data_IF_710042899903
#
_entry.id   IF_710042899903
#
_cell.length_a   1.000
_cell.length_b   1.000
_cell.length_c   1.000
_cell.angle_alpha   90.00
_cell.angle_beta   90.00
_cell.angle_gamma   90.00
#
_symmetry.space_group_name_H-M   'P 1'
#
loop_
_entity.id
_entity.type
_entity.pdbx_description
1 polymer ?
#
# COMPACT_ATOMS: atom_id res chain seq x y z
N UNK A 1 -28.81 -1.82 3.05
CA UNK A 1 -28.22 -3.00 3.69
C UNK A 1 -27.90 -2.29 5.05
N UNK A 2 -27.77 -3.05 6.15
CA UNK A 2 -27.23 -2.49 7.54
C UNK A 2 -26.16 -2.35 7.23
N UNK A 3 -25.29 -1.68 8.15
CA UNK A 3 -24.09 -1.69 7.59
C UNK A 3 -23.28 -2.29 8.56
N UNK A 4 -23.28 -3.76 8.24
CA UNK A 4 -22.61 -4.24 9.45
C UNK A 4 -21.10 -4.06 9.46
N UNK A 5 -20.59 -3.70 10.71
CA UNK A 5 -19.28 -3.59 10.82
C UNK A 5 -18.18 -4.35 10.45
N UNK A 6 -16.54 -4.04 10.55
CA UNK A 6 -15.63 -4.88 9.75
C UNK A 6 -15.56 -6.27 10.40
N UNK A 7 -15.61 -7.14 10.10
CA UNK A 7 -14.75 -8.55 10.12
C UNK A 7 -13.32 -8.33 11.02
N UNK A 8 -13.22 -9.41 11.78
CA UNK A 8 -11.49 -9.72 12.45
C UNK A 8 -11.29 -10.85 11.65
N UNK A 9 -9.65 -10.33 11.87
CA UNK A 9 -8.73 -11.76 11.82
C UNK A 9 -7.53 -11.57 12.83
N UNK A 10 -7.51 -12.78 13.33
CA UNK A 10 -6.06 -12.46 14.13
C UNK A 10 -4.96 -12.81 13.56
N UNK A 11 -3.74 -11.76 13.81
CA UNK A 11 -2.43 -12.15 12.94
C UNK A 11 -1.55 -11.91 14.09
N UNK A 12 -0.25 -12.95 14.30
CA UNK A 12 1.05 -12.76 14.63
C UNK A 12 0.15 -13.65 16.08
N UNK A 13 1.74 -13.98 16.77
CA UNK A 13 1.32 -14.83 18.45
C UNK A 13 1.73 -13.93 19.61
N UNK A 14 1.23 -14.38 20.84
CA UNK A 14 2.00 -13.97 22.04
C UNK A 14 1.92 -12.37 22.09
N UNK A 15 3.11 -11.54 22.51
CA UNK A 15 3.25 -10.33 22.66
C UNK A 15 2.73 -9.55 20.98
N UNK A 16 3.06 -10.31 20.13
CA UNK A 16 2.62 -9.88 18.78
C UNK A 16 1.32 -10.01 18.31
N UNK A 17 0.43 -10.59 18.22
CA UNK A 17 -0.83 -10.59 18.19
C UNK A 17 -1.60 -9.32 18.13
N UNK A 18 -2.15 -9.00 16.98
CA UNK A 18 -3.06 -8.05 16.88
C UNK A 18 -4.29 -8.37 16.01
N UNK A 19 -5.47 -7.51 15.94
CA UNK A 19 -7.00 -7.72 15.38
C UNK A 19 -6.77 -7.02 14.06
N UNK A 20 -7.17 -7.73 13.30
CA UNK A 20 -6.71 -6.41 11.59
C UNK A 20 -8.46 -7.01 11.05
N UNK A 21 -8.81 -5.53 10.81
CA UNK A 21 -10.22 -5.14 10.56
C UNK A 21 -10.26 -5.16 9.27
N UNK A 22 -11.29 -6.30 8.29
CA UNK A 22 -11.40 -6.55 7.17
C UNK A 22 -12.85 -6.35 6.79
N UNK A 23 -12.97 -5.59 5.44
CA UNK A 23 -14.79 -5.79 4.40
C UNK A 23 -14.54 -6.44 3.58
N UNK A 24 -14.77 -7.42 3.59
CA UNK A 24 -15.01 -8.32 2.28
C UNK A 24 -16.19 -8.33 1.45
N UNK A 25 -16.12 -8.38 0.27
CA UNK A 25 -17.48 -8.20 -0.39
C UNK A 25 -17.08 -9.49 -1.53
N UNK A 26 -18.18 -10.13 -1.66
CA UNK A 26 -18.31 -11.41 -2.60
C UNK A 26 -18.02 -10.94 -4.07
N UNK A 27 -18.03 -11.39 -4.92
CA UNK A 27 -18.38 -11.02 -6.38
C UNK A 27 -17.70 -11.74 -7.97
N UNK A 28 -17.63 -11.68 -8.60
CA UNK A 28 -17.10 -12.75 -9.63
C UNK A 28 -15.75 -11.63 -10.56
N UNK A 29 -14.57 -12.81 -11.15
CA UNK A 29 -14.04 -12.40 -11.62
C UNK A 29 -12.54 -12.49 -10.59
N UNK A 30 -11.25 -11.78 -11.22
CA UNK A 30 -9.43 -11.46 -10.06
C UNK A 30 -10.44 -10.51 -8.66
N UNK A 31 -10.32 -11.21 -7.39
CA UNK A 31 -10.87 -10.19 -6.54
C UNK A 31 -9.87 -9.17 -6.78
N UNK A 32 -10.00 -7.70 -6.14
CA UNK A 32 -9.45 -6.90 -5.91
C UNK A 32 -8.83 -6.07 -4.20
N UNK A 33 -8.08 -6.46 -4.15
CA UNK A 33 -7.57 -6.02 -2.82
C UNK A 33 -6.81 -4.49 -2.59
N UNK A 34 -7.36 -3.63 -1.91
CA UNK A 34 -7.11 -2.73 -1.18
C UNK A 34 -5.77 -2.96 -0.50
N UNK A 35 -4.66 -2.15 -0.57
CA UNK A 35 -3.75 -2.19 0.20
C UNK A 35 -3.47 -0.42 0.97
N UNK A 36 -3.83 0.24 1.72
CA UNK A 36 -4.23 1.23 2.07
C UNK A 36 -2.70 2.27 2.27
N UNK A 37 -2.55 3.37 2.18
CA UNK A 37 -1.08 4.44 2.58
C UNK A 37 -0.60 4.29 4.29
N UNK A 38 0.53 4.62 4.14
CA UNK A 38 0.76 5.71 5.93
C UNK A 38 -0.25 6.14 6.48
N UNK A 39 -0.74 5.55 7.85
CA UNK A 39 -2.03 6.88 8.23
C UNK A 39 -2.92 6.53 7.80
N UNK A 40 -3.33 5.62 6.58
CA UNK A 40 -5.19 5.53 5.87
C UNK A 40 -5.72 4.23 6.48
N UNK A 41 -7.02 4.68 6.43
CA UNK A 41 -7.74 3.76 6.76
C UNK A 41 -8.77 3.14 5.36
N UNK A 42 -9.39 1.74 5.46
CA UNK A 42 -9.78 0.98 4.62
C UNK A 42 -11.15 1.86 4.25
N UNK A 43 -11.76 3.08 4.95
CA UNK A 43 -12.81 4.09 4.43
C UNK A 43 -12.50 5.56 4.07
N UNK A 44 -11.22 5.08 3.64
CA UNK A 44 -10.72 6.75 2.90
C UNK A 44 -11.59 6.65 1.36
N UNK A 45 -11.59 7.77 0.91
CA UNK A 45 -11.94 8.13 -0.53
C UNK A 45 -11.39 7.27 -1.67
N UNK A 46 -10.36 6.61 -1.92
CA UNK A 46 -10.11 5.88 -2.94
C UNK A 46 -10.59 4.11 -2.45
N UNK A 47 -10.42 4.06 -1.36
CA UNK A 47 -11.11 2.52 -0.43
C UNK A 47 -12.53 2.47 -1.24
N UNK A 48 -13.12 3.66 -1.08
CA UNK A 48 -14.66 3.67 -1.04
C UNK A 48 -15.28 3.60 -2.28
N UNK A 49 -14.23 4.43 -3.12
CA UNK A 49 -14.70 4.53 -4.81
C UNK A 49 -14.67 3.14 -4.75
N UNK A 50 -13.16 2.07 -4.84
CA UNK A 50 -13.16 1.04 -5.91
C UNK A 50 -14.58 -0.21 -5.13
N UNK A 51 -15.10 0.07 -3.44
CA UNK A 51 -16.03 -0.69 -3.46
C UNK A 51 -17.64 -0.12 -3.83
N UNK A 52 -17.34 1.24 -4.20
CA UNK A 52 -18.72 1.33 -4.93
C UNK A 52 -18.67 1.04 -6.41
N UNK A 53 -17.37 0.84 -7.11
CA UNK A 53 -17.62 0.58 -8.10
C UNK A 53 -17.28 -1.46 -8.02
N UNK A 54 -16.90 -1.90 -7.46
CA UNK A 54 -17.01 -3.67 -7.29
C UNK A 54 -18.20 -3.72 -6.43
N UNK A 55 -19.39 -2.84 -6.13
CA UNK A 55 -20.70 -3.30 -5.99
C UNK A 55 -21.45 -3.32 -7.25
N UNK A 56 -21.28 -1.55 -7.98
CA UNK A 56 -21.94 -1.88 -9.19
C UNK A 56 -21.18 -2.80 -10.06
N UNK A 57 -20.20 -3.28 -10.42
CA UNK A 57 -19.62 -4.49 -11.26
C UNK A 57 -19.97 -5.93 -10.75
N UNK A 58 -20.87 -6.05 -9.68
CA UNK A 58 -20.48 -7.50 -8.88
C UNK A 58 -19.01 -7.94 -8.63
N UNK A 59 -18.03 -7.41 -8.30
CA UNK A 59 -16.61 -7.45 -8.68
C UNK A 59 -16.43 -8.21 -6.93
N UNK A 60 -15.37 -9.67 -6.92
CA UNK A 60 -15.22 -9.15 -5.49
C UNK A 60 -14.13 -8.02 -5.14
N UNK A 61 -13.70 -8.10 -4.07
CA UNK A 61 -13.07 -6.73 -2.95
C UNK A 61 -13.07 -7.57 -1.66
N UNK A 62 -11.67 -6.86 -1.58
CA UNK A 62 -11.14 -7.13 0.32
C UNK A 62 -10.08 -5.82 0.19
N UNK A 63 -10.78 -5.39 1.32
CA UNK A 63 -10.00 -4.24 2.15
C UNK A 63 -10.02 -3.88 3.52
N UNK A 64 -9.30 -3.80 3.98
CA UNK A 64 -8.35 -3.83 5.44
C UNK A 64 -7.69 -2.70 5.85
N UNK A 65 -7.58 -2.55 7.17
CA UNK A 65 -6.84 -1.90 8.21
C UNK A 65 -5.37 -2.16 8.54
N UNK A 66 -4.59 -2.34 8.72
CA UNK A 66 -3.18 -2.84 8.92
C UNK A 66 -3.00 -2.76 10.46
N UNK A 67 -2.66 -3.14 11.08
CA UNK A 67 -2.28 -3.05 12.37
C UNK A 67 -1.68 -1.69 12.73
N UNK A 68 -2.30 -0.99 13.81
CA UNK A 68 -2.58 0.60 13.83
C UNK A 68 -2.68 1.18 13.24
N UNK A 69 -3.56 1.25 11.99
CA UNK A 69 -4.56 1.55 11.43
C UNK A 69 -6.48 1.69 11.88
N UNK A 70 -6.91 2.84 11.36
CA UNK A 70 -8.36 2.42 11.35
C UNK A 70 -8.83 1.58 12.42
N UNK A 71 -9.75 1.31 11.97
CA UNK A 71 -10.77 -0.41 13.07
C UNK A 71 -10.00 -1.30 13.60
N UNK A 72 -8.35 -1.53 13.20
CA UNK A 72 -7.28 -2.67 13.82
C UNK A 72 -7.00 -2.17 14.81
N UNK A 73 -6.89 -2.73 15.87
CA UNK A 73 -5.67 -3.33 17.17
C UNK A 73 -4.10 -3.10 16.62
N UNK A 74 -3.43 -2.72 17.78
CA UNK A 74 -1.99 -2.29 17.59
C UNK A 74 -1.41 -0.91 17.69
N UNK A 75 -0.23 -0.94 18.69
CA UNK A 75 0.61 0.45 18.14
C UNK A 75 1.21 0.95 17.50
N UNK A 76 0.85 2.09 16.51
CA UNK A 76 1.16 2.20 14.72
C UNK A 76 2.56 2.71 15.24
N UNK A 77 3.17 3.25 16.12
CA UNK A 77 4.79 3.43 16.27
C UNK A 77 5.64 1.91 16.84
N UNK A 78 4.72 0.90 16.95
CA UNK A 78 5.44 -0.80 17.25
C UNK A 78 5.32 -1.05 15.48
N UNK A 79 4.73 -0.25 14.59
CA UNK A 79 4.13 -1.02 13.44
C UNK A 79 5.79 -0.79 12.67
N UNK A 80 6.06 -2.00 11.69
CA UNK A 80 7.22 -1.83 10.61
C UNK A 80 6.49 -2.17 9.11
N UNK A 81 7.13 -1.82 8.40
CA UNK A 81 7.06 -2.65 7.30
C UNK A 81 6.90 -4.16 7.08
N UNK A 82 7.45 -4.95 7.47
CA UNK A 82 7.26 -6.60 7.77
C UNK A 82 6.17 -6.55 8.90
N UNK A 83 5.93 -5.94 9.39
CA UNK A 83 4.65 -5.93 10.20
C UNK A 83 3.14 -6.30 9.63
N UNK A 84 3.27 -4.80 8.00
CA UNK A 84 1.86 -4.72 7.47
C UNK A 84 2.47 -5.70 6.53
N UNK A 85 3.27 -6.10 5.98
CA UNK A 85 3.21 -6.91 4.79
C UNK A 85 3.37 -8.42 5.67
N UNK A 86 2.71 -8.72 7.02
CA UNK A 86 2.17 -9.83 7.46
C UNK A 86 0.47 -10.00 7.65
N UNK A 87 0.36 -8.96 8.00
CA UNK A 87 -0.72 -8.51 7.82
C UNK A 87 -1.78 -8.34 6.53
N UNK A 88 -1.12 -7.88 5.41
CA UNK A 88 -1.74 -8.17 4.19
C UNK A 88 -1.37 -9.72 3.56
N UNK A 89 -0.72 -10.21 4.14
CA UNK A 89 -0.27 -11.86 3.51
C UNK A 89 -1.51 -12.82 4.46
N UNK A 90 -1.79 -12.44 5.96
CA UNK A 90 -3.19 -12.86 6.52
C UNK A 90 -4.36 -12.58 6.04
N UNK A 91 -4.50 -11.35 5.50
CA UNK A 91 -5.62 -11.47 4.91
C UNK A 91 -6.00 -11.95 3.51
N UNK A 92 -4.83 -11.74 2.67
CA UNK A 92 -5.03 -12.43 1.51
C UNK A 92 -5.03 -13.99 1.44
N UNK A 93 -4.23 -15.06 2.63
CA UNK A 93 -4.33 -16.26 2.76
C UNK A 93 -5.76 -16.39 3.11
N UNK A 94 -6.33 -15.33 4.20
CA UNK A 94 -8.22 -15.86 4.79
C UNK A 94 -9.24 -15.24 3.45
N UNK A 95 -9.14 -14.33 2.82
CA UNK A 95 -10.25 -13.92 1.91
C UNK A 95 -9.71 -13.95 0.45
N UNK A 96 -8.64 -14.58 0.11
CA UNK A 96 -8.03 -14.38 -1.35
C UNK A 96 -7.86 -16.14 -1.71
N UNK A 97 -8.75 -16.52 -2.68
CA UNK A 97 -8.89 -17.73 -3.22
C UNK A 97 -8.41 -18.01 -4.73
N UNK A 98 -8.54 -16.90 -5.26
CA UNK A 98 -7.61 -16.57 -6.92
C UNK A 98 -6.90 -15.64 -6.80
N UNK A 99 -6.58 -15.72 -7.97
CA UNK A 99 -5.27 -14.51 -8.12
C UNK A 99 -5.59 -13.29 -8.50
N UNK A 100 -5.19 -12.44 -7.51
CA UNK A 100 -5.57 -11.07 -7.06
C UNK A 100 -5.18 -10.05 -8.52
N UNK A 101 -6.14 -8.53 -8.10
CA UNK A 101 -5.65 -7.73 -8.75
C UNK A 101 -4.90 -6.75 -7.55
N UNK A 102 -3.91 -6.70 -6.96
CA UNK A 102 -3.76 -6.29 -5.73
C UNK A 102 -3.59 -4.48 -5.92
N UNK A 103 -4.53 -3.56 -4.99
CA UNK A 103 -4.43 -1.94 -5.58
C UNK A 103 -3.15 -1.63 -4.33
N UNK A 104 -2.19 -0.94 -4.45
CA UNK A 104 -1.57 -0.27 -3.54
C UNK A 104 -1.38 1.13 -3.78
N UNK A 105 -1.58 2.13 -2.55
CA UNK A 105 -1.72 3.19 -2.27
C UNK A 105 -0.20 3.83 -1.78
N UNK A 106 0.58 4.84 -2.40
CA UNK A 106 1.63 5.09 -1.38
C UNK A 106 2.52 4.12 -0.75
N UNK A 107 2.64 3.86 0.90
CA UNK A 107 3.31 2.94 1.30
C UNK A 107 2.68 1.66 0.91
N UNK A 108 1.37 1.32 0.79
CA UNK A 108 0.67 0.22 0.46
C UNK A 108 1.08 -0.11 -0.87
N UNK A 109 1.31 0.73 -1.92
CA UNK A 109 2.08 0.09 -3.24
C UNK A 109 3.46 -0.56 -2.73
N UNK A 110 4.37 -0.20 -2.07
CA UNK A 110 5.37 -1.37 -1.83
C UNK A 110 4.98 -2.53 -1.17
N UNK A 111 3.95 -2.38 -0.06
CA UNK A 111 3.25 -4.02 1.05
C UNK A 111 2.54 -4.81 -0.50
N UNK A 112 2.05 -3.75 -1.58
CA UNK A 112 1.83 -4.56 -2.60
C UNK A 112 2.47 -5.44 -3.21
N UNK A 113 3.96 -4.52 -3.94
CA UNK A 113 5.24 -4.91 -4.26
C UNK A 113 5.71 -6.56 -3.73
N UNK A 114 5.87 -6.13 -2.18
CA UNK A 114 6.45 -7.23 -1.33
C UNK A 114 5.91 -8.55 -1.17
N UNK A 115 4.01 -8.32 -1.39
CA UNK A 115 2.92 -9.13 -1.00
C UNK A 115 3.13 -10.22 -2.62
N UNK A 116 2.88 -9.27 -3.96
CA UNK A 116 2.93 -9.82 -5.06
C UNK A 116 4.16 -11.02 -5.36
N UNK A 117 5.64 -10.22 -4.85
CA UNK A 117 7.02 -11.50 -5.07
C UNK A 117 6.45 -12.13 -3.83
N UNK A 118 6.14 -12.70 -2.61
CA UNK A 118 6.09 -13.25 -1.88
C UNK A 118 4.85 -14.24 -2.66
N UNK A 119 4.13 -14.12 -3.22
CA UNK A 119 3.22 -15.38 -3.46
C UNK A 119 3.50 -15.87 -4.34
N UNK A 120 4.24 -15.24 -5.12
CA UNK A 120 5.01 -15.70 -6.82
C UNK A 120 6.28 -16.25 -6.35
N UNK A 121 6.97 -16.55 -5.14
CA UNK A 121 7.95 -17.13 -4.59
C UNK A 121 7.67 -18.79 -3.81
N UNK A 122 6.22 -18.40 -3.42
CA UNK A 122 5.30 -19.32 -2.92
C UNK A 122 4.81 -20.45 -4.04
N UNK A 123 5.07 -20.14 -5.45
CA UNK A 123 4.19 -20.47 -6.29
C UNK A 123 2.64 -20.21 -7.04
N UNK A 124 2.46 -19.11 -6.56
CA UNK A 124 0.81 -18.20 -6.58
C UNK A 124 1.08 -17.37 -7.06
N UNK A 125 0.02 -17.19 -8.26
CA UNK A 125 -0.15 -16.08 -9.01
C UNK A 125 -0.94 -15.18 -8.80
N UNK A 126 -0.28 -13.56 -9.00
CA UNK A 126 -1.25 -12.68 -9.53
C UNK A 126 -1.81 -12.14 -10.91
N UNK A 127 -3.17 -11.80 -10.71
CA UNK A 127 -3.96 -10.86 -11.60
C UNK A 127 -3.17 -9.97 -12.32
N UNK A 128 -3.10 -8.97 -11.43
CA UNK A 128 -2.11 -7.85 -11.26
C UNK A 128 -2.17 -6.36 -10.62
N UNK A 129 -1.19 -5.30 -10.75
CA UNK A 129 -0.78 -4.54 -9.27
C UNK A 129 -1.83 -3.27 -10.26
N UNK A 130 -2.15 -2.37 -9.38
CA UNK A 130 -2.20 -1.26 -9.67
C UNK A 130 -1.94 -0.52 -8.45
N UNK A 131 -0.99 0.49 -8.88
CA UNK A 131 0.35 1.56 -7.79
C UNK A 131 -0.55 2.45 -8.38
N UNK A 132 -0.44 3.59 -6.96
CA UNK A 132 -1.03 5.02 -6.38
C UNK A 132 -0.25 5.87 -6.19
N UNK A 133 0.63 6.28 -6.86
CA UNK A 133 1.88 7.37 -5.68
C UNK A 133 2.66 6.38 -5.03
N UNK A 134 3.35 5.24 -5.64
CA UNK A 134 3.98 3.70 -5.03
C UNK A 134 5.24 4.28 -4.32
N UNK A 135 5.41 4.61 -2.74
CA UNK A 135 6.54 4.68 -2.24
C UNK A 135 7.26 3.42 -1.80
N UNK A 136 8.28 2.93 -2.51
CA UNK A 136 8.52 2.00 -2.61
C UNK A 136 9.69 2.20 -1.74
N UNK A 137 10.66 1.64 -0.81
CA UNK A 137 12.00 2.30 -0.29
C UNK A 137 11.78 3.32 0.33
N UNK A 138 10.49 4.03 0.46
CA UNK A 138 10.12 5.54 1.19
C UNK A 138 10.90 5.65 2.63
N UNK A 139 11.29 4.70 3.38
CA UNK A 139 11.96 4.95 4.76
C UNK A 139 13.51 5.07 4.20
N UNK A 140 14.39 4.45 3.40
CA UNK A 140 15.42 5.18 3.10
C UNK A 140 15.13 6.21 2.14
N UNK A 141 14.62 5.86 0.92
CA UNK A 141 14.74 6.93 -0.06
C UNK A 141 14.33 8.54 0.20
N UNK A 142 13.02 8.08 0.89
CA UNK A 142 12.23 9.53 0.94
C UNK A 142 11.97 10.31 2.62
N UNK A 143 12.54 9.34 2.89
CA UNK A 143 12.68 9.48 4.51
C UNK A 143 14.70 9.71 5.39
N UNK A 144 15.04 9.11 5.45
CA UNK A 144 16.56 8.73 5.85
C UNK A 144 17.55 9.49 4.82
N UNK A 145 17.48 9.65 3.82
CA UNK A 145 18.25 10.54 2.55
C UNK A 145 18.01 11.64 2.88
N UNK A 146 16.71 11.90 3.14
CA UNK A 146 16.57 13.92 3.40
C UNK A 146 17.04 14.52 4.47
N UNK A 147 17.24 13.54 5.70
CA UNK A 147 17.98 14.02 7.21
C UNK A 147 19.45 14.15 6.98
N UNK A 148 19.53 15.29 7.59
CA UNK A 148 20.93 15.57 7.47
C UNK A 148 21.80 14.96 8.76
N UNK A 149 22.89 14.96 8.78
CA UNK A 149 23.76 14.48 10.22
C UNK A 149 22.71 14.09 11.16
N UNK A 150 23.03 15.54 12.09
CA UNK A 150 21.89 15.83 13.29
C UNK A 150 20.78 14.94 13.33
N UNK A 151 20.01 15.52 12.35
CA UNK A 151 18.19 14.80 12.24
C UNK A 151 18.60 13.21 12.49
N UNK A 152 19.46 12.20 11.61
CA UNK A 152 20.15 11.04 11.77
C UNK A 152 20.50 10.56 12.91
N UNK A 153 21.68 11.31 13.70
CA UNK A 153 21.82 11.09 15.13
C UNK A 153 20.51 11.40 16.06
N UNK A 154 19.64 12.89 15.82
CA UNK A 154 18.57 12.73 16.89
C UNK A 154 18.09 11.72 16.74
N UNK A 155 17.26 10.92 15.50
CA UNK A 155 16.25 9.79 15.49
C UNK A 155 16.85 8.48 15.96
N UNK A 156 18.36 8.23 15.64
CA UNK A 156 18.74 7.17 16.11
C UNK A 156 18.91 6.88 18.01
N UNK A 157 18.88 8.39 18.47
CA UNK A 157 19.04 8.52 20.14
C UNK A 157 18.13 8.35 20.46
N UNK A 158 16.65 8.96 19.72
CA UNK A 158 15.50 8.92 20.45
C UNK A 158 14.50 7.91 20.08
N UNK A 159 14.96 7.06 18.88
CA UNK A 159 14.25 6.02 18.55
C UNK A 159 12.78 6.88 17.58
N UNK A 160 12.53 7.77 17.49
CA UNK A 160 11.34 8.03 17.11
C UNK A 160 11.29 10.12 16.10
N UNK A 161 10.98 10.10 15.51
CA UNK A 161 10.93 11.49 14.41
C UNK A 161 9.27 11.86 14.58
N UNK A 162 8.87 12.93 14.83
CA UNK A 162 8.02 13.45 14.84
C UNK A 162 7.83 14.48 13.41
N UNK A 163 7.41 13.96 12.35
CA UNK A 163 7.56 14.51 10.62
C UNK A 163 5.95 15.70 11.09
N UNK A 164 5.72 16.75 10.43
CA UNK A 164 4.59 17.50 10.06
C UNK A 164 3.89 16.49 8.63
N UNK A 165 2.42 16.33 9.17
CA UNK A 165 1.66 16.18 8.21
C UNK A 165 1.13 16.86 7.51
N UNK A 166 1.00 17.36 6.27
CA UNK A 166 -0.33 17.56 5.49
C UNK A 166 -1.81 17.06 5.52
N UNK A 167 -1.81 15.80 6.17
CA UNK A 167 -2.89 15.01 6.25
C UNK A 167 -3.78 14.97 7.69
N UNK A 168 -2.80 15.37 8.20
CA UNK A 168 -3.37 15.27 9.87
C UNK A 168 -2.97 16.20 10.57
N UNK A 169 -3.85 16.51 11.38
CA UNK A 169 -2.98 18.00 12.87
C UNK A 169 -2.03 17.21 13.44
N UNK A 170 -1.95 16.25 13.85
CA UNK A 170 -0.65 15.16 14.59
C UNK A 170 0.04 14.53 13.73
N UNK A 171 1.64 15.10 13.80
CA UNK A 171 2.61 14.87 12.94
C UNK A 171 2.81 13.28 12.69
N UNK A 172 3.21 12.92 11.82
CA UNK A 172 3.62 11.40 11.60
C UNK A 172 4.93 10.89 12.41
N UNK A 173 4.68 10.03 13.16
CA UNK A 173 5.33 9.33 13.88
C UNK A 173 6.54 8.44 13.09
N UNK A 174 7.64 8.59 13.26
CA UNK A 174 8.44 7.96 12.07
C UNK A 174 9.37 7.72 12.56
N UNK A 175 9.48 6.57 13.44
CA UNK A 175 10.04 5.20 14.42
C UNK A 175 11.78 4.76 13.52
N UNK A 176 12.80 4.70 14.28
CA UNK A 176 13.68 4.15 13.51
C UNK A 176 13.80 2.63 13.37
N UNK A 177 13.07 1.78 13.88
CA UNK A 177 12.72 0.79 14.03
C UNK A 177 12.34 0.10 12.87
N UNK A 178 11.03 1.26 12.44
CA UNK A 178 10.69 1.60 10.85
C UNK A 178 11.58 1.77 9.68
N UNK A 179 12.75 2.47 10.10
CA UNK A 179 13.73 2.70 9.28
C UNK A 179 14.11 1.62 8.75
N UNK A 180 15.06 0.98 9.72
CA UNK A 180 15.90 -0.56 9.84
C UNK A 180 15.02 -1.60 9.26
N UNK A 181 13.86 -1.54 9.56
CA UNK A 181 12.86 -2.88 9.24
C UNK A 181 13.05 -2.22 7.77
N UNK A 182 13.13 -1.34 6.70
CA UNK A 182 12.63 -0.62 5.31
C UNK A 182 13.75 -1.05 4.57
N UNK A 183 15.14 -1.40 5.64
CA UNK A 183 15.71 -1.82 5.00
C UNK A 183 16.63 -2.87 4.31
N UNK A 184 15.58 -4.27 5.21
CA UNK A 184 15.41 -5.33 5.04
C UNK A 184 14.60 -5.73 3.81
N UNK A 185 13.94 -4.47 3.61
CA UNK A 185 12.59 -4.86 2.63
C UNK A 185 12.88 -4.01 1.51
N UNK A 186 13.40 -3.57 1.19
CA UNK A 186 13.90 -3.04 -0.21
C UNK A 186 13.89 -3.74 -1.50
N UNK A 187 12.87 -2.86 -2.57
CA UNK A 187 12.85 -3.67 -3.75
C UNK A 187 14.02 -2.92 -4.88
N UNK A 188 13.86 -1.47 -4.49
CA UNK A 188 14.52 -0.59 -5.98
C UNK A 188 16.09 -1.15 -5.70
N UNK A 189 16.66 -1.75 -5.16
CA UNK A 189 18.34 -2.12 -5.53
C UNK A 189 18.59 -3.15 -6.40
N UNK A 190 17.44 -3.68 -7.17
CA UNK A 190 17.58 -4.79 -7.73
C UNK A 190 16.29 -4.80 -8.91
N UNK A 191 16.59 -4.87 -10.02
CA UNK A 191 15.26 -5.34 -10.90
C UNK A 191 14.28 -6.87 -10.49
N UNK A 192 12.78 -6.44 -10.15
CA UNK A 192 11.93 -7.49 -10.12
C UNK A 192 10.46 -7.63 -10.71
N UNK A 193 10.39 -8.56 -10.96
CA UNK A 193 9.36 -9.06 -11.59
C UNK A 193 8.16 -9.56 -10.26
N UNK A 194 7.17 -9.13 -10.36
CA UNK A 194 5.71 -9.58 -9.95
C UNK A 194 4.85 -10.86 -10.70
N UNK A 195 5.30 -11.12 -11.73
CA UNK A 195 4.76 -11.80 -12.51
C UNK A 195 3.19 -11.43 -13.16
N UNK A 196 3.22 -10.30 -13.31
CA UNK A 196 1.36 -9.42 -14.10
C UNK A 196 1.86 -8.45 -14.80
N UNK A 197 0.74 -7.92 -14.78
CA UNK A 197 0.50 -6.78 -15.58
C UNK A 197 0.58 -5.49 -14.58
N UNK A 198 1.53 -4.45 -14.63
CA UNK A 198 1.35 -3.44 -13.94
C UNK A 198 0.63 -2.21 -14.46
N UNK A 199 -0.17 -1.35 -13.25
CA UNK A 199 -0.40 -0.18 -14.11
C UNK A 199 0.34 0.77 -12.64
N UNK A 200 0.84 1.74 -12.84
CA UNK A 200 0.83 3.08 -12.18
C UNK A 200 0.41 4.14 -12.75
N UNK A 201 -0.15 4.78 -11.14
CA UNK A 201 -1.00 6.21 -11.32
C UNK A 201 0.17 7.26 -10.52
N UNK A 202 0.56 8.26 -10.99
CA UNK A 202 1.89 9.33 -10.70
C UNK A 202 1.24 10.46 -10.72
N UNK A 203 1.53 11.44 -9.75
CA UNK A 203 1.12 12.79 -9.65
C UNK A 203 2.35 13.25 -10.30
N UNK A 204 2.48 14.81 -11.16
CA UNK A 204 3.59 15.03 -11.19
C UNK A 204 3.98 16.20 -10.30
N UNK A 205 2.87 16.92 -9.57
CA UNK A 205 2.97 17.70 -8.59
C UNK A 205 2.92 17.34 -6.68
N UNK A 206 3.56 15.87 -6.70
CA UNK A 206 3.50 14.79 -5.29
C UNK A 206 4.56 15.66 -4.67
N UNK A 207 4.61 16.25 -3.36
CA UNK A 207 5.53 16.68 -2.75
C UNK A 207 5.97 15.85 -2.24
N UNK A 208 5.38 14.11 -1.91
CA UNK A 208 5.61 13.14 -0.74
C UNK A 208 6.62 12.10 -1.32
N UNK A 209 5.92 11.52 -3.00
CA UNK A 209 6.82 11.06 -3.48
C UNK A 209 6.86 11.65 -4.94
N UNK A 210 8.18 12.15 -5.07
CA UNK A 210 8.55 12.76 -6.35
C UNK A 210 8.22 11.84 -7.74
N UNK A 211 8.19 12.39 -9.01
CA UNK A 211 7.44 11.40 -9.95
C UNK A 211 8.82 11.00 -10.42
N UNK A 212 9.99 11.47 -10.28
CA UNK A 212 11.11 10.68 -10.54
C UNK A 212 11.42 9.73 -10.15
N UNK A 213 10.78 9.23 -8.41
CA UNK A 213 10.75 8.59 -8.38
C UNK A 213 9.48 6.78 -8.31
N UNK A 214 8.41 7.40 -8.50
CA UNK A 214 7.90 6.02 -9.65
C UNK A 214 8.86 5.83 -11.30
N UNK A 215 9.86 6.84 -11.85
CA UNK A 215 10.05 6.27 -13.05
C UNK A 215 11.61 5.36 -12.35
N UNK A 216 12.28 5.97 -11.01
CA UNK A 216 12.83 4.94 -10.48
C UNK A 216 12.22 3.49 -10.60
N UNK A 217 11.11 3.39 -9.82
CA UNK A 217 10.37 2.02 -9.79
C UNK A 217 10.19 1.40 -11.14
N UNK A 218 9.65 2.37 -12.32
CA UNK A 218 9.42 1.20 -13.04
C UNK A 218 10.84 1.18 -14.44
N UNK A 219 11.78 1.91 -13.41
CA UNK A 219 13.55 1.19 -14.21
C UNK A 219 13.52 -0.24 -13.39
N UNK A 220 13.14 -0.53 -12.32
CA UNK A 220 13.73 -1.71 -11.82
C UNK A 220 12.22 -2.97 -12.08
N UNK A 221 11.16 -2.91 -12.82
CA UNK A 221 9.86 -3.53 -12.92
C UNK A 221 10.10 -4.11 -14.22
N UNK A 222 9.62 -5.00 -14.93
CA UNK A 222 9.40 -5.39 -16.43
C UNK A 222 9.18 -4.77 -17.57
N UNK A 223 9.60 -4.07 -18.59
CA UNK A 223 9.11 -3.30 -19.34
C UNK A 223 8.22 -3.75 -20.47
N UNK A 224 7.88 -5.33 -20.45
CA UNK A 224 6.55 -5.68 -20.77
C UNK A 224 5.30 -5.95 -19.77
N UNK A 225 4.29 -5.87 -20.30
CA UNK A 225 3.04 -5.56 -19.04
C UNK A 225 2.77 -4.16 -18.31
N UNK A 226 4.14 -3.20 -17.78
CA UNK A 226 3.95 -2.56 -17.20
C UNK A 226 3.85 -0.92 -18.15
N UNK A 227 2.68 -0.17 -17.50
CA UNK A 227 2.23 0.56 -17.82
C UNK A 227 2.30 1.98 -16.49
N UNK A 228 2.67 3.27 -17.19
CA UNK A 228 2.65 4.43 -16.13
C UNK A 228 1.93 5.56 -16.93
N UNK A 229 0.87 5.95 -16.10
CA UNK A 229 0.57 7.24 -16.25
C UNK A 229 0.95 8.37 -15.33
N UNK A 230 1.77 9.67 -15.91
CA UNK A 230 1.82 10.56 -15.45
C UNK A 230 0.51 11.79 -15.74
N UNK A 231 0.37 12.15 -14.20
CA UNK A 231 -0.72 13.18 -14.32
C UNK A 231 -0.07 14.41 -14.04
N UNK A 232 -0.15 15.56 -15.19
CA UNK A 232 0.88 16.60 -15.01
C UNK A 232 0.45 17.40 -13.95
N UNK A 233 -1.48 17.47 -13.32
CA UNK A 233 -1.95 18.72 -12.55
C UNK A 233 -2.04 17.76 -11.20
N UNK A 234 -1.57 16.35 -10.96
CA UNK A 234 -2.25 15.52 -9.72
C UNK A 234 -1.03 15.51 -8.82
N UNK A 235 -1.65 15.75 -7.64
CA UNK A 235 -1.18 15.89 -6.19
C UNK A 235 -0.83 13.94 -5.78
N UNK A 236 -0.32 14.01 -4.34
CA UNK A 236 0.15 13.07 -3.59
C UNK A 236 -0.93 11.83 -3.86
N UNK A 237 -2.66 12.44 -3.41
CA UNK A 237 -3.72 11.96 -3.01
C UNK A 237 -4.60 11.07 -4.23
N UNK A 238 -4.14 12.16 -5.36
CA UNK A 238 -4.75 11.32 -6.52
C UNK A 238 -6.58 11.00 -6.22
N UNK A 239 -7.34 11.83 -5.48
CA UNK A 239 -8.41 11.37 -5.08
C UNK A 239 -9.25 12.67 -5.58
N UNK A 240 -9.23 13.23 -6.79
CA UNK A 240 -10.49 14.31 -7.16
C UNK A 240 -10.86 13.36 -8.28
N UNK A 241 -12.05 13.65 -8.46
CA UNK A 241 -13.16 12.57 -9.26
C UNK A 241 -12.05 12.00 -10.88
N UNK A 242 -11.32 12.84 -11.56
CA UNK A 242 -10.92 12.23 -12.49
C UNK A 242 -9.81 11.53 -12.36
N UNK A 243 -9.09 11.50 -11.39
CA UNK A 243 -8.31 10.73 -10.66
C UNK A 243 -8.50 9.32 -10.00
N UNK A 244 -10.01 9.25 -9.53
CA UNK A 244 -10.75 8.12 -9.43
C UNK A 244 -11.13 7.22 -10.21
N UNK A 245 -11.63 8.12 -11.46
CA UNK A 245 -12.01 7.16 -12.43
C UNK A 245 -10.83 6.74 -13.29
N UNK A 246 -9.63 7.56 -12.89
CA UNK A 246 -8.65 6.48 -13.77
C UNK A 246 -8.17 5.37 -13.00
N UNK A 247 -8.38 5.40 -11.36
CA UNK A 247 -8.07 4.29 -11.13
C UNK A 247 -8.91 3.25 -11.61
N UNK A 248 -9.91 3.49 -11.15
CA UNK A 248 -10.96 2.70 -11.74
C UNK A 248 -10.65 2.21 -12.82
N UNK A 249 -10.53 2.72 -14.22
CA UNK A 249 -10.11 2.89 -15.70
C UNK A 249 -9.00 1.48 -15.63
N UNK A 250 -7.68 1.56 -14.61
CA UNK A 250 -6.46 1.24 -14.66
C UNK A 250 -7.06 -0.72 -13.76
N UNK A 251 -7.83 -0.35 -12.89
CA UNK A 251 -8.38 -1.95 -12.09
C UNK A 251 -9.07 -2.39 -13.22
N UNK A 252 -9.72 -1.82 -14.08
CA UNK A 252 -11.09 -2.63 -14.56
C UNK A 252 -10.34 -3.08 -16.14
N UNK A 253 -9.01 -2.43 -16.71
CA UNK A 253 -8.32 -2.90 -17.74
C UNK A 253 -7.52 -4.15 -17.49
N UNK A 254 -7.21 -4.44 -16.26
CA UNK A 254 -6.44 -6.09 -16.14
C UNK A 254 -6.98 -7.48 -15.73
N UNK A 255 -8.68 -6.99 -15.87
CA UNK A 255 -9.80 -7.65 -15.09
C UNK A 255 -10.44 -8.48 -16.42
#
# INVERSE_FOLDING_TARGET
MTDTGPDFITVGAGAAERRIAVRAREGAGPPVVWLGGFRSDMTATKAAALDAWASEQTRALVRFDYAGHGASSGDFTACTISSWLEDAKAVLAAYVKEPPILVGSSMGGWIACLAARDRMASGETNAGLVLIAPALDFTEDLIWAQLDEAGRVALMQSGILRRPSDYAPEPDPITYALIEDGRRNKLLERPFDPGCPIHILQGMRDPDVPYPHALKTVSRLPAEGTVLTLIADGDHRLSRPQDIARLVAAVAGIG
#
